data_IF_910957060473
#
_entry.id   IF_910957060473
#
_cell.length_a   1.000
_cell.length_b   1.000
_cell.length_c   1.000
_cell.angle_alpha   90.00
_cell.angle_beta   90.00
_cell.angle_gamma   90.00
#
_symmetry.space_group_name_H-M   'P 1'
#
loop_
_entity.id
_entity.type
_entity.pdbx_description
1 polymer ?
#
# COMPACT_ATOMS: atom_id res chain seq x y z
N UNK A 1 3.15 -15.15 -0.12
CA UNK A 1 2.49 -15.26 1.23
C UNK A 1 3.82 -15.33 2.49
N UNK A 2 4.59 -15.98 2.33
CA UNK A 2 6.02 -15.79 3.09
C UNK A 2 6.20 -14.30 3.43
N UNK A 3 6.62 -14.00 2.83
CA UNK A 3 7.09 -12.05 2.56
C UNK A 3 6.21 -11.51 3.50
N UNK A 4 4.50 -11.67 3.27
CA UNK A 4 3.33 -11.41 3.77
C UNK A 4 3.58 -11.70 5.43
N UNK A 5 3.52 -12.38 5.50
CA UNK A 5 3.76 -13.42 6.99
C UNK A 5 4.58 -12.72 7.73
N UNK A 6 5.79 -12.67 7.12
CA UNK A 6 7.23 -11.88 7.70
C UNK A 6 6.95 -10.74 7.90
N UNK A 7 6.12 -9.66 7.01
CA UNK A 7 6.07 -8.08 7.22
C UNK A 7 5.34 -7.99 8.30
N UNK A 8 3.54 -8.90 8.52
CA UNK A 8 2.82 -8.52 10.03
C UNK A 8 4.04 -9.03 10.99
N UNK A 9 4.81 -10.02 10.69
CA UNK A 9 5.67 -10.41 12.06
C UNK A 9 6.38 -8.74 13.03
N UNK A 10 7.07 -8.06 12.14
CA UNK A 10 7.94 -6.91 11.56
C UNK A 10 7.09 -5.81 12.24
N UNK A 11 5.68 -6.22 11.72
CA UNK A 11 4.81 -4.97 12.50
C UNK A 11 4.48 -5.14 13.87
N UNK A 12 4.28 -6.30 14.17
CA UNK A 12 3.75 -7.23 15.42
C UNK A 12 4.75 -6.77 16.57
N UNK A 13 6.04 -7.03 15.83
CA UNK A 13 7.39 -6.29 16.86
C UNK A 13 7.27 -4.78 17.01
N UNK A 14 7.15 -3.88 16.19
CA UNK A 14 7.37 -2.65 16.16
C UNK A 14 6.13 -2.14 16.58
N UNK A 15 4.64 -1.99 16.90
CA UNK A 15 3.35 -2.09 17.66
C UNK A 15 4.06 -2.12 19.15
N UNK A 16 4.70 -3.60 19.39
CA UNK A 16 4.88 -3.63 20.97
C UNK A 16 5.79 -2.80 21.40
N UNK A 17 7.54 -2.43 20.70
CA UNK A 17 8.14 -1.62 20.85
C UNK A 17 7.28 -0.05 21.40
N UNK A 18 6.17 0.37 20.79
CA UNK A 18 5.33 1.47 21.03
C UNK A 18 4.05 1.18 21.94
N UNK A 19 4.21 0.25 22.74
CA UNK A 19 3.19 -0.12 23.86
C UNK A 19 1.93 -0.63 22.88
N UNK A 20 2.14 -0.97 21.94
CA UNK A 20 0.47 -1.90 21.39
C UNK A 20 0.92 -3.17 21.23
N UNK A 21 0.08 -3.73 19.97
CA UNK A 21 0.47 -5.25 19.51
C UNK A 21 -0.60 -5.49 18.72
N UNK A 22 -0.25 -6.37 17.46
CA UNK A 22 -1.27 -6.38 16.31
C UNK A 22 -2.02 -7.38 16.72
N UNK A 23 -3.19 -7.46 16.53
CA UNK A 23 -4.57 -8.11 16.62
C UNK A 23 -5.02 -9.15 15.40
N UNK A 24 -4.62 -10.59 15.74
CA UNK A 24 -4.69 -11.37 14.40
C UNK A 24 -6.03 -11.73 14.43
N UNK A 25 -7.02 -11.76 13.60
CA UNK A 25 -8.49 -12.58 13.35
C UNK A 25 -8.27 -13.42 12.24
N UNK A 26 -9.10 -14.09 12.21
CA UNK A 26 -9.41 -15.23 10.99
C UNK A 26 -10.62 -15.97 10.62
N UNK A 27 -11.14 -15.73 9.87
CA UNK A 27 -12.67 -15.43 9.24
C UNK A 27 -13.33 -14.27 8.12
N UNK A 28 -14.27 -14.38 7.50
CA UNK A 28 -14.58 -13.44 6.79
C UNK A 28 -14.50 -11.96 7.58
N UNK A 29 -14.15 -10.73 6.85
CA UNK A 29 -14.00 -9.82 7.24
C UNK A 29 -15.04 -8.86 7.66
N UNK A 30 -15.96 -9.06 7.34
CA UNK A 30 -17.52 -8.30 7.65
C UNK A 30 -17.78 -9.39 8.90
N UNK A 31 -17.54 -10.29 8.67
CA UNK A 31 -17.89 -10.86 10.54
C UNK A 31 -16.93 -10.70 11.91
N UNK A 32 -15.61 -10.69 11.20
CA UNK A 32 -14.58 -10.67 12.31
C UNK A 32 -14.83 -9.23 12.16
N UNK A 33 -14.74 -7.81 12.03
CA UNK A 33 -14.25 -7.06 12.73
C UNK A 33 -15.49 -6.27 13.13
N UNK A 34 -16.95 -6.26 13.00
CA UNK A 34 -17.98 -5.83 13.55
C UNK A 34 -17.87 -6.72 15.48
N UNK A 35 -17.72 -8.03 15.53
CA UNK A 35 -17.35 -8.64 16.40
C UNK A 35 -15.90 -8.19 17.08
N UNK A 36 -14.77 -7.42 16.66
CA UNK A 36 -13.77 -7.24 17.40
C UNK A 36 -14.37 -5.53 18.07
N UNK A 37 -14.95 -4.94 16.43
CA UNK A 37 -15.40 -3.96 17.61
C UNK A 37 -15.97 -3.71 18.69
N UNK A 38 -17.75 -4.93 19.01
CA UNK A 38 -17.86 -4.84 19.60
C UNK A 38 -17.45 -5.17 20.83
N UNK A 39 -16.08 -6.57 20.94
CA UNK A 39 -15.39 -6.74 22.08
C UNK A 39 -14.69 -5.78 22.82
N UNK A 40 -13.69 -4.61 22.02
CA UNK A 40 -12.79 -3.48 22.34
C UNK A 40 -13.84 -2.04 22.45
N UNK A 41 -15.63 -2.28 21.84
CA UNK A 41 -15.83 -0.73 22.17
C UNK A 41 -15.46 0.30 21.28
N UNK A 42 -14.90 -0.01 20.18
CA UNK A 42 -14.76 0.65 19.21
C UNK A 42 -15.71 1.66 18.31
N UNK A 43 -15.96 2.73 18.33
CA UNK A 43 -16.61 3.68 17.57
C UNK A 43 -16.66 4.06 15.86
N UNK A 44 -14.86 3.99 15.77
CA UNK A 44 -14.21 3.93 14.41
C UNK A 44 -13.63 2.75 13.59
N UNK A 45 -13.14 2.38 12.51
CA UNK A 45 -12.62 1.60 11.92
C UNK A 45 -12.07 2.29 10.74
N UNK A 46 -10.91 2.33 10.39
CA UNK A 46 -10.03 2.79 9.43
C UNK A 46 -9.00 2.03 8.74
N UNK A 47 -9.06 2.08 7.57
CA UNK A 47 -8.26 1.74 6.40
C UNK A 47 -7.66 2.44 5.50
N UNK A 48 -6.80 1.28 4.42
CA UNK A 48 -6.05 1.96 3.17
C UNK A 48 -7.31 2.07 2.30
N UNK A 49 -7.65 3.37 1.61
CA UNK A 49 -8.56 2.68 0.79
C UNK A 49 -7.80 1.70 -0.88
N UNK A 50 -8.53 1.16 -1.07
CA UNK A 50 -7.93 -0.01 -2.49
C UNK A 50 -8.54 0.27 -3.46
N UNK A 51 -8.06 0.32 -4.61
CA UNK A 51 -8.65 0.66 -6.18
C UNK A 51 -8.84 -0.64 -6.83
N UNK A 52 -8.56 -1.95 -6.66
CA UNK A 52 -8.90 -2.94 -7.08
C UNK A 52 -10.62 -3.66 -6.40
N UNK A 53 -11.45 -3.67 -7.73
CA UNK A 53 -12.59 -3.92 -7.17
C UNK A 53 -13.29 -4.96 -6.70
N UNK A 54 -12.54 -6.32 -6.02
CA UNK A 54 -12.78 -7.37 -5.52
C UNK A 54 -12.24 -6.53 -3.28
N UNK A 55 -11.53 -5.73 -3.44
CA UNK A 55 -10.96 -4.81 -2.23
C UNK A 55 -12.40 -3.75 -2.38
N UNK A 56 -12.31 -3.48 -2.99
CA UNK A 56 -13.96 -2.33 -3.14
C UNK A 56 -15.13 -2.69 -2.41
N UNK A 57 -15.51 -4.11 -3.01
CA UNK A 57 -16.69 -4.93 -2.49
C UNK A 57 -16.15 -5.42 -1.52
N UNK A 58 -15.08 -6.00 -1.02
CA UNK A 58 -15.03 -6.16 0.23
C UNK A 58 -15.47 -4.84 1.35
N UNK A 59 -15.01 -4.04 0.81
CA UNK A 59 -15.00 -2.73 1.89
C UNK A 59 -16.08 -2.27 2.16
N UNK A 60 -16.75 -2.91 1.33
CA UNK A 60 -17.94 -2.45 1.22
C UNK A 60 -19.23 -3.40 2.24
N UNK A 61 -18.90 -4.53 1.99
CA UNK A 61 -19.79 -5.57 2.60
C UNK A 61 -19.27 -5.19 4.27
N UNK A 62 -17.59 -4.75 4.55
CA UNK A 62 -17.33 -4.64 6.05
C UNK A 62 -18.41 -3.61 6.43
N UNK A 63 -18.39 -2.37 5.53
CA UNK A 63 -19.05 -1.08 6.16
C UNK A 63 -20.19 -1.20 6.45
N UNK A 64 -21.35 -2.71 5.49
CA UNK A 64 -22.83 -2.59 5.83
C UNK A 64 -23.02 -3.14 7.06
N UNK A 65 -21.94 -4.14 6.97
CA UNK A 65 -21.66 -5.51 8.86
C UNK A 65 -21.37 -4.49 9.73
N UNK A 66 -20.96 -3.31 9.84
CA UNK A 66 -20.51 -2.60 11.16
C UNK A 66 -21.49 -1.68 11.87
N UNK A 67 -22.59 -1.24 11.23
CA UNK A 67 -23.89 -0.94 11.43
C UNK A 67 -23.79 0.64 12.38
N UNK A 68 -23.45 0.51 13.16
CA UNK A 68 -23.42 2.23 14.16
C UNK A 68 -21.80 2.58 14.16
N UNK A 69 -21.19 1.64 13.78
CA UNK A 69 -19.24 1.27 13.80
C UNK A 69 -18.80 2.57 12.66
N UNK A 70 -18.17 3.76 12.69
CA UNK A 70 -18.09 4.41 11.39
C UNK A 70 -16.81 4.18 10.68
N UNK A 71 -17.05 3.48 8.94
CA UNK A 71 -16.13 3.32 8.77
C UNK A 71 -15.14 4.39 7.85
N UNK A 72 -13.57 4.62 7.99
CA UNK A 72 -13.17 5.65 7.06
C UNK A 72 -12.44 5.27 6.33
N UNK A 73 -12.16 4.88 5.06
CA UNK A 73 -11.39 5.11 3.67
C UNK A 73 -10.52 5.77 3.11
N UNK A 74 -9.10 5.95 4.45
CA UNK A 74 -8.37 6.72 3.71
C UNK A 74 -7.46 6.53 2.27
N UNK A 75 -6.80 7.67 1.86
CA UNK A 75 -5.69 7.42 1.47
C UNK A 75 -4.75 6.96 1.48
N UNK A 76 -3.23 6.42 1.04
CA UNK A 76 -2.29 5.92 1.60
C UNK A 76 -1.78 5.05 0.70
N UNK A 77 -2.22 4.58 -0.33
CA UNK A 77 -2.00 3.22 -1.59
C UNK A 77 -1.55 4.10 -2.28
N UNK A 78 -1.68 4.96 -2.59
CA UNK A 78 -1.32 6.01 -3.80
C UNK A 78 -0.31 7.31 -3.61
N UNK A 79 0.15 7.91 -4.33
CA UNK A 79 1.15 9.19 -4.14
C UNK A 79 -0.03 10.55 -4.07
N UNK A 80 -1.25 10.08 -5.18
CA UNK A 80 -2.33 11.22 -4.50
C UNK A 80 -2.96 10.45 -3.78
N UNK A 81 -3.74 11.53 -3.39
CA UNK A 81 -5.06 11.08 -2.34
C UNK A 81 -6.16 10.34 -3.03
N UNK A 82 -6.25 10.79 -4.42
CA UNK A 82 -7.30 9.85 -4.44
C UNK A 82 -6.98 10.18 -6.86
N UNK A 83 -6.29 8.59 -7.00
CA UNK A 83 -5.94 9.13 -8.23
C UNK A 83 -7.14 9.04 -9.30
N UNK A 84 -8.76 9.05 -8.97
CA UNK A 84 -9.59 8.86 -9.59
C UNK A 84 -10.24 9.90 -10.22
N UNK A 85 -9.21 10.79 -8.93
CA UNK A 85 -9.91 12.33 -9.21
C UNK A 85 -8.85 13.39 -10.37
N UNK A 86 -8.17 12.19 -10.60
CA UNK A 86 -7.11 13.08 -11.51
C UNK A 86 -8.26 12.53 -13.05
N UNK A 87 -8.56 13.98 -13.44
CA UNK A 87 -9.35 14.30 -14.74
C UNK A 87 -8.90 15.08 -15.37
N UNK A 88 -9.70 15.03 -17.08
CA UNK A 88 -9.29 15.75 -18.02
C UNK A 88 -10.37 17.34 -17.58
N UNK A 89 -9.76 18.18 -18.06
CA UNK A 89 -10.45 19.60 -18.21
C UNK A 89 -12.67 19.26 -18.08
N UNK A 90 -12.63 17.99 -18.76
CA UNK A 90 -14.02 17.67 -19.35
C UNK A 90 -14.37 16.63 -18.52
N UNK A 91 -14.03 16.95 -17.28
CA UNK A 91 -14.40 15.85 -16.31
C UNK A 91 -14.39 14.12 -16.38
N UNK A 92 -13.34 13.95 -17.59
CA UNK A 92 -13.68 12.56 -17.88
C UNK A 92 -12.07 11.85 -17.77
N UNK A 93 -12.11 10.69 -17.27
CA UNK A 93 -11.06 9.46 -16.64
C UNK A 93 -10.21 9.61 -17.81
N UNK A 94 -9.01 10.05 -18.03
CA UNK A 94 -7.86 9.94 -18.40
C UNK A 94 -7.53 7.93 -18.76
N UNK A 95 -7.53 7.79 -19.85
CA UNK A 95 -7.46 6.67 -20.79
C UNK A 95 -5.96 6.46 -21.55
N UNK A 96 -5.04 7.39 -21.34
CA UNK A 96 -3.49 7.57 -21.93
C UNK A 96 -2.80 8.10 -21.07
N UNK A 97 -1.69 7.40 -20.59
CA UNK A 97 -0.85 7.89 -19.31
C UNK A 97 -0.13 9.43 -19.74
N UNK A 98 0.25 9.56 -20.52
CA UNK A 98 0.96 10.69 -21.17
C UNK A 98 0.50 12.22 -20.67
N UNK A 99 -0.94 12.43 -20.97
CA UNK A 99 -2.06 13.77 -19.83
C UNK A 99 -2.06 13.49 -18.87
N UNK A 100 -2.47 12.00 -18.52
CA UNK A 100 -2.49 11.94 -17.05
C UNK A 100 -1.68 12.67 -16.43
N UNK A 101 -0.05 11.99 -16.45
CA UNK A 101 1.24 12.21 -15.77
C UNK A 101 1.40 13.77 -15.36
N UNK A 102 1.05 14.73 -16.70
CA UNK A 102 1.27 15.81 -16.32
C UNK A 102 0.39 16.54 -15.33
N UNK A 103 -1.14 16.46 -15.64
CA UNK A 103 -2.31 16.32 -14.75
C UNK A 103 -1.95 15.87 -12.97
N UNK A 104 -1.55 14.51 -12.86
CA UNK A 104 -0.64 13.85 -12.02
C UNK A 104 -0.06 14.87 -10.97
N UNK A 105 1.50 15.82 -11.67
CA UNK A 105 2.32 16.70 -11.21
C UNK A 105 1.84 17.77 -10.28
N UNK A 106 0.52 18.36 -11.27
CA UNK A 106 0.17 19.23 -10.60
C UNK A 106 -0.81 19.38 -9.11
N UNK A 107 -1.25 17.70 -8.75
CA UNK A 107 -1.92 17.57 -7.54
C UNK A 107 -0.78 18.10 -6.71
N UNK A 108 -1.53 18.60 -5.53
CA UNK A 108 -1.11 18.63 -4.42
C UNK A 108 -0.76 17.67 -3.98
N UNK A 109 0.09 16.96 -2.74
CA UNK A 109 0.58 16.36 -2.31
C UNK A 109 0.50 16.58 -0.69
N UNK A 110 -0.46 16.23 -0.12
CA UNK A 110 -0.35 15.54 1.68
C UNK A 110 1.28 15.36 2.31
N UNK A 111 1.16 16.08 3.18
CA UNK A 111 2.36 16.07 4.05
C UNK A 111 2.49 14.43 4.58
N UNK A 112 3.77 14.27 4.56
CA UNK A 112 4.55 12.58 4.97
C UNK A 112 4.65 12.71 6.81
N UNK A 113 3.62 11.93 7.16
CA UNK A 113 3.41 12.21 8.06
C UNK A 113 4.13 11.13 9.18
N UNK A 114 4.89 11.53 10.30
CA UNK A 114 5.97 10.63 11.22
C UNK A 114 5.31 9.40 11.93
N UNK A 115 5.82 8.42 11.97
CA UNK A 115 5.30 7.25 13.06
C UNK A 115 5.07 7.66 13.58
N UNK A 116 3.56 7.11 14.55
CA UNK A 116 3.31 7.50 16.21
C UNK A 116 4.12 7.55 17.24
N UNK A 117 4.58 8.28 18.09
CA UNK A 117 5.22 7.37 19.23
C UNK A 117 4.99 6.40 20.47
N UNK A 118 3.49 6.22 20.82
CA UNK A 118 3.07 5.38 21.16
C UNK A 118 1.38 5.05 20.51
N UNK A 119 1.62 3.60 20.85
CA UNK A 119 0.20 2.99 19.92
C UNK A 119 -0.74 2.39 21.25
N UNK A 120 -1.61 2.09 21.04
CA UNK A 120 -2.15 1.77 22.89
C UNK A 120 -3.28 0.94 21.95
N UNK A 121 -3.07 -0.82 22.57
CA UNK A 121 -4.39 -1.65 22.56
C UNK A 121 -4.63 -2.18 23.70
N UNK A 122 -6.40 -2.35 23.91
CA UNK A 122 -6.54 -2.61 24.93
C UNK A 122 -6.22 -4.04 25.41
N UNK A 123 -5.94 -3.72 26.86
CA UNK A 123 -5.68 -5.02 27.57
C UNK A 123 -6.22 -6.45 27.40
N UNK A 124 -7.26 -6.19 27.78
CA UNK A 124 -8.49 -7.08 27.64
C UNK A 124 -8.62 -7.99 26.15
N UNK A 125 -8.04 -7.43 25.03
CA UNK A 125 -7.81 -7.96 23.58
C UNK A 125 -7.42 -9.03 23.15
N UNK A 126 -7.47 -10.39 23.11
CA UNK A 126 -6.60 -11.09 22.64
C UNK A 126 -5.84 -11.10 21.09
N UNK A 127 -4.72 -11.19 21.38
CA UNK A 127 -3.98 -10.55 20.42
C UNK A 127 -3.87 -11.94 18.78
N UNK A 128 -4.53 -12.88 19.65
CA UNK A 128 -4.82 -14.04 18.18
C UNK A 128 -3.11 -14.67 17.92
N UNK A 129 -2.96 -15.67 16.62
CA UNK A 129 -2.09 -15.89 16.93
C UNK A 129 -1.46 -15.62 14.84
N UNK A 130 -0.44 -15.50 14.81
CA UNK A 130 -0.03 -14.84 13.10
C UNK A 130 -0.02 -16.61 12.54
N UNK A 131 -0.88 -16.58 11.39
CA UNK A 131 -0.73 -18.46 11.10
C UNK A 131 0.77 -18.74 10.36
N UNK A 132 0.93 -19.82 9.95
CA UNK A 132 1.99 -20.51 9.24
C UNK A 132 1.72 -20.53 7.95
N UNK A 133 2.74 -21.19 7.28
CA UNK A 133 2.04 -21.84 5.53
C UNK A 133 1.07 -22.89 6.23
N UNK A 134 1.44 -23.69 7.06
CA UNK A 134 0.48 -24.76 7.09
C UNK A 134 -0.93 -24.93 6.97
N UNK A 135 -0.83 -23.77 7.92
CA UNK A 135 -2.15 -23.42 8.56
C UNK A 135 -3.05 -22.20 7.85
N UNK A 136 -2.31 -21.84 6.65
CA UNK A 136 -2.83 -21.53 5.13
C UNK A 136 -3.21 -22.78 4.16
N UNK A 137 -3.11 -23.72 4.47
CA UNK A 137 -2.82 -24.94 3.58
C UNK A 137 -1.89 -24.49 2.34
N UNK A 138 -0.79 -23.82 2.61
CA UNK A 138 0.26 -23.59 1.65
C UNK A 138 1.74 -25.01 2.20
N UNK A 139 2.21 -25.23 0.72
CA UNK A 139 3.74 -25.32 0.96
C UNK A 139 4.90 -23.93 1.08
N UNK A 140 5.34 -24.92 1.86
CA UNK A 140 6.72 -24.15 1.96
C UNK A 140 7.35 -23.90 0.38
N UNK A 141 7.91 -22.63 0.24
CA UNK A 141 8.40 -22.42 -1.52
C UNK A 141 9.63 -23.20 -1.07
N UNK A 142 10.48 -23.37 -2.26
CA UNK A 142 11.50 -23.90 -2.43
C UNK A 142 12.99 -23.27 -2.33
N UNK A 143 12.82 -22.14 -1.84
CA UNK A 143 13.89 -21.45 -1.62
C UNK A 143 13.24 -20.35 -1.03
N UNK A 144 13.98 -19.71 0.13
CA UNK A 144 13.87 -18.55 0.85
C UNK A 144 13.93 -17.48 0.26
N UNK A 145 13.00 -16.73 0.71
CA UNK A 145 12.75 -15.17 -0.60
C UNK A 145 13.72 -14.24 -0.38
N UNK A 146 14.28 -13.49 -1.45
CA UNK A 146 15.03 -12.58 -1.81
C UNK A 146 14.78 -11.37 -1.46
N UNK A 147 14.23 -11.22 -0.35
CA UNK A 147 13.65 -9.83 0.07
C UNK A 147 13.32 -10.31 1.72
N UNK A 148 14.05 -9.23 2.65
CA UNK A 148 13.83 -9.44 3.91
C UNK A 148 12.31 -8.80 4.11
N UNK A 149 11.60 -9.18 4.91
CA UNK A 149 10.33 -7.87 5.25
C UNK A 149 10.36 -7.19 5.72
N UNK A 150 9.10 -6.61 6.02
CA UNK A 150 9.08 -5.30 7.04
C UNK A 150 9.27 -3.78 6.72
N UNK A 151 9.26 -2.66 7.49
CA UNK A 151 9.32 -1.73 7.13
C UNK A 151 11.15 -1.35 7.21
N UNK A 152 11.63 -1.59 8.14
CA UNK A 152 12.79 -1.18 8.31
C UNK A 152 13.88 -1.57 6.87
N UNK A 153 13.49 -3.23 6.66
CA UNK A 153 14.31 -3.59 4.78
C UNK A 153 14.00 -2.71 4.42
N UNK A 154 12.50 -2.54 3.90
CA UNK A 154 12.08 -1.48 2.73
C UNK A 154 12.90 0.21 3.25
N UNK A 155 12.83 0.44 3.93
CA UNK A 155 13.97 1.82 3.86
C UNK A 155 15.27 1.85 3.88
N UNK A 156 16.17 0.82 4.34
CA UNK A 156 17.10 0.63 4.16
C UNK A 156 17.23 0.43 2.24
N UNK A 157 16.68 -0.64 1.94
CA UNK A 157 16.51 -0.72 0.32
C UNK A 157 16.51 0.64 -0.10
N UNK A 158 15.56 1.38 0.19
CA UNK A 158 15.01 2.77 -0.59
C UNK A 158 16.14 3.75 -0.54
N UNK A 159 17.09 4.11 0.70
CA UNK A 159 18.41 4.11 0.77
C UNK A 159 19.68 4.22 -0.24
N UNK A 160 19.68 2.90 -0.16
CA UNK A 160 20.48 2.44 -0.69
C UNK A 160 19.91 2.33 -2.28
N UNK A 161 18.54 2.68 -3.10
CA UNK A 161 18.69 2.63 -4.45
C UNK A 161 18.72 4.23 -4.32
N UNK A 162 18.52 5.24 -3.81
CA UNK A 162 18.30 6.91 -3.76
C UNK A 162 20.25 6.65 -4.11
N UNK A 163 20.78 5.96 -3.33
CA UNK A 163 22.44 6.69 -3.11
C UNK A 163 22.89 6.05 -4.02
N UNK A 164 22.31 5.22 -4.63
CA UNK A 164 23.42 4.44 -6.05
C UNK A 164 23.09 3.99 -7.10
N UNK A 165 21.42 4.25 -7.05
CA UNK A 165 20.85 3.59 -8.09
C UNK A 165 20.50 4.60 -8.89
N UNK A 166 19.32 5.48 -7.88
CA UNK A 166 18.51 6.54 -8.83
C UNK A 166 19.04 7.23 -9.72
N UNK A 167 20.33 7.59 -9.72
CA UNK A 167 20.78 8.74 -10.75
C UNK A 167 20.93 7.83 -12.29
N UNK A 168 21.15 6.63 -12.15
CA UNK A 168 21.68 5.92 -13.55
C UNK A 168 19.85 5.08 -13.71
N UNK A 169 18.83 5.59 -13.26
CA UNK A 169 17.41 4.58 -13.50
C UNK A 169 17.01 5.13 -14.17
N UNK A 170 16.93 6.02 -15.35
CA UNK A 170 16.49 5.68 -16.11
C UNK A 170 17.13 5.40 -17.44
N UNK A 171 18.27 5.45 -17.41
CA UNK A 171 18.60 3.93 -18.31
C UNK A 171 18.82 2.89 -18.25
N UNK A 172 19.04 2.37 -16.89
CA UNK A 172 19.42 0.94 -16.17
C UNK A 172 17.85 0.46 -15.97
N UNK A 173 16.42 0.97 -15.99
CA UNK A 173 15.14 0.40 -15.04
C UNK A 173 14.91 -0.69 -16.17
N UNK A 174 14.99 -0.80 -17.71
CA UNK A 174 15.06 -2.09 -18.57
C UNK A 174 16.05 -2.95 -18.45
N UNK A 175 16.85 -2.56 -17.79
CA UNK A 175 18.02 -4.15 -17.66
C UNK A 175 17.94 -5.30 -17.13
N UNK A 176 17.74 -6.31 -18.02
CA UNK A 176 17.61 -7.91 -17.26
C UNK A 176 17.74 -7.81 -15.56
N UNK A 177 18.91 -7.17 -15.05
CA UNK A 177 19.77 -7.15 -14.00
C UNK A 177 20.51 -5.81 -13.37
N UNK A 178 20.18 -5.55 -12.37
CA UNK A 178 20.12 -4.56 -11.42
C UNK A 178 19.95 -2.76 -11.60
N UNK A 179 18.99 -2.80 -12.28
CA UNK A 179 18.63 -1.83 -12.93
C UNK A 179 17.15 -0.91 -12.11
N UNK A 180 16.37 -1.75 -11.42
CA UNK A 180 15.02 -1.53 -10.96
C UNK A 180 15.59 -0.78 -9.12
N UNK A 181 14.44 -0.15 -8.75
CA UNK A 181 14.74 -0.18 -7.30
C UNK A 181 14.67 -1.07 -6.28
N UNK A 182 13.48 -2.33 -7.18
CA UNK A 182 13.23 -3.66 -5.73
C UNK A 182 12.12 -3.76 -5.17
N UNK A 183 11.99 -2.10 -4.99
CA UNK A 183 10.88 -1.82 -3.99
C UNK A 183 9.06 -2.70 -3.98
N UNK A 184 8.64 -2.96 -5.41
CA UNK A 184 7.54 -3.20 -5.30
C UNK A 184 7.01 -4.21 -4.41
N UNK A 185 7.48 -5.08 -4.05
CA UNK A 185 6.99 -6.54 -3.14
C UNK A 185 6.44 -5.17 -1.46
N UNK A 186 7.37 -4.01 -0.95
CA UNK A 186 7.31 -3.03 0.20
C UNK A 186 6.17 -2.24 -0.53
N UNK A 187 6.01 -1.85 -1.47
CA UNK A 187 4.93 -1.01 -1.98
C UNK A 187 3.35 -1.59 -1.98
N UNK A 188 3.72 -2.70 -2.33
CA UNK A 188 2.25 -3.82 -2.25
C UNK A 188 2.18 -4.13 -0.65
N UNK A 189 3.00 -4.40 0.07
CA UNK A 189 2.53 -5.04 1.44
C UNK A 189 2.15 -3.20 2.48
N UNK A 190 2.38 -2.72 1.70
CA UNK A 190 2.59 -1.13 2.55
C UNK A 190 3.78 -1.02 3.38
N UNK A 191 4.75 -1.63 3.13
CA UNK A 191 6.19 -1.42 4.51
C UNK A 191 6.83 -0.09 3.69
N UNK A 192 6.46 0.46 2.95
CA UNK A 192 6.98 1.74 2.69
C UNK A 192 5.65 2.88 1.95
N UNK A 193 5.84 4.02 1.68
CA UNK A 193 4.81 4.87 1.60
C UNK A 193 5.49 5.47 -0.24
N UNK A 194 4.15 5.12 -1.03
CA UNK A 194 4.59 5.48 -2.36
C UNK A 194 4.70 7.38 -2.16
N UNK A 195 3.83 7.49 -1.35
CA UNK A 195 3.81 9.31 -0.76
C UNK A 195 5.56 9.62 -0.75
N UNK A 196 6.23 8.78 0.38
CA UNK A 196 7.33 9.00 1.02
C UNK A 196 8.42 9.03 0.09
N UNK A 197 8.22 7.76 -0.83
CA UNK A 197 9.10 7.93 -2.44
C UNK A 197 9.21 8.80 -3.47
N UNK A 198 7.91 9.50 -3.39
CA UNK A 198 7.80 10.76 -4.70
C UNK A 198 8.44 12.07 -3.77
N UNK A 199 8.13 12.22 -2.47
CA UNK A 199 8.52 13.63 -1.51
C UNK A 199 10.22 13.17 -1.76
N UNK A 200 10.83 12.01 -1.46
CA UNK A 200 12.16 11.75 -1.17
C UNK A 200 12.97 12.23 -2.66
N UNK A 201 11.98 12.64 -3.80
CA UNK A 201 12.70 12.83 -5.05
C UNK A 201 12.26 13.78 -5.50
N UNK A 202 11.22 14.59 -5.32
CA UNK A 202 10.44 15.65 -5.87
C UNK A 202 11.23 16.95 -6.32
N UNK A 203 12.27 17.24 -5.56
CA UNK A 203 13.29 18.19 -5.93
C UNK A 203 14.89 17.66 -6.44
N UNK A 204 15.11 16.18 -6.91
CA UNK A 204 16.14 16.08 -7.29
C UNK A 204 16.67 16.13 -8.77
N UNK A 205 17.77 16.71 -9.00
CA UNK A 205 17.92 17.27 -10.22
C UNK A 205 18.56 16.32 -11.13
N UNK A 206 18.12 16.46 -12.28
CA UNK A 206 18.25 14.53 -12.85
C UNK A 206 17.18 13.75 -14.10
N UNK A 207 17.43 13.15 -15.19
CA UNK A 207 16.74 11.94 -15.45
C UNK A 207 16.22 11.05 -14.92
N UNK A 208 17.19 10.53 -13.69
CA UNK A 208 16.78 9.39 -13.05
C UNK A 208 15.91 9.74 -11.96
N UNK A 209 15.68 10.48 -11.07
CA UNK A 209 14.61 11.23 -10.52
C UNK A 209 13.80 11.66 -10.90
N UNK A 210 13.58 12.04 -12.24
CA UNK A 210 12.25 12.11 -12.97
C UNK A 210 11.30 11.16 -13.50
N UNK A 211 12.41 10.25 -13.98
CA UNK A 211 12.06 8.85 -14.50
C UNK A 211 11.42 8.07 -13.25
N UNK A 212 11.58 7.95 -12.20
CA UNK A 212 11.75 6.95 -11.00
C UNK A 212 10.01 8.08 -10.70
N UNK A 213 10.03 9.32 -10.98
CA UNK A 213 8.45 9.64 -10.35
C UNK A 213 7.62 9.05 -10.86
N UNK A 214 8.24 9.35 -12.82
CA UNK A 214 7.31 8.70 -13.37
C UNK A 214 6.98 7.43 -13.13
N UNK A 215 7.24 6.60 -12.74
CA UNK A 215 6.83 4.75 -12.51
C UNK A 215 5.98 4.98 -11.24
N UNK A 216 6.33 5.71 -10.71
CA UNK A 216 5.16 6.36 -9.48
C UNK A 216 3.95 6.73 -9.69
N UNK A 217 4.15 7.80 -10.94
CA UNK A 217 2.51 7.82 -11.59
C UNK A 217 2.14 6.97 -12.65
N UNK A 218 3.09 6.20 -12.82
CA UNK A 218 1.88 4.92 -13.23
C UNK A 218 1.52 4.21 -12.80
N UNK A 219 2.03 3.76 -11.54
CA UNK A 219 1.36 3.38 -10.65
C UNK A 219 -0.30 3.54 -9.87
N UNK A 220 -0.17 5.37 -9.76
CA UNK A 220 -1.50 5.87 -9.85
C UNK A 220 -2.64 6.07 -10.54
N UNK A 221 -1.96 5.74 -12.12
CA UNK A 221 -2.76 5.62 -13.43
C UNK A 221 -3.08 4.25 -13.63
N UNK A 222 -2.62 3.10 -13.08
CA UNK A 222 -3.21 2.26 -13.41
C UNK A 222 -4.33 1.84 -12.12
N UNK A 223 -3.98 2.49 -10.85
CA UNK A 223 -5.41 2.57 -9.97
C UNK A 223 -6.61 3.21 -10.10
N UNK A 224 -6.03 4.69 -11.41
CA UNK A 224 -7.52 5.25 -11.94
C UNK A 224 -8.51 4.38 -12.64
N UNK A 225 -7.21 3.71 -13.41
CA UNK A 225 -7.97 2.87 -14.14
C UNK A 225 -8.90 1.43 -13.83
N UNK A 226 -8.44 1.01 -12.90
CA UNK A 226 -8.67 0.22 -12.12
C UNK A 226 -10.78 0.37 -11.54
N UNK A 227 -10.30 1.99 -10.63
CA UNK A 227 -11.49 2.74 -10.54
C UNK A 227 -12.36 2.95 -11.50
N UNK A 228 -12.31 3.46 -12.59
CA UNK A 228 -13.08 3.86 -13.75
C UNK A 228 -13.44 2.65 -14.20
N UNK A 229 -13.21 2.02 -14.71
CA UNK A 229 -12.73 0.83 -15.61
C UNK A 229 -12.72 -0.80 -14.75
N UNK A 230 -13.59 -0.91 -14.07
CA UNK A 230 -13.35 -2.51 -13.35
C UNK A 230 -13.13 -3.92 -13.93
N UNK A 231 -14.12 -3.32 -15.19
CA UNK A 231 -14.19 -4.83 -16.05
C UNK A 231 -12.74 -4.91 -16.59
N UNK A 232 -11.44 -3.98 -16.74
CA UNK A 232 -10.19 -4.43 -16.79
C UNK A 232 -9.95 -5.67 -16.31
N UNK A 233 -10.18 -5.60 -15.52
CA UNK A 233 -10.22 -7.24 -14.82
C UNK A 233 -10.02 -8.89 -15.27
N UNK A 234 -11.16 -8.35 -15.90
CA UNK A 234 -11.92 -10.08 -17.01
C UNK A 234 -12.04 -9.67 -17.95
N UNK A 235 -11.74 -8.31 -18.99
CA UNK A 235 -12.29 -7.86 -20.30
C UNK A 235 -10.99 -7.39 -21.05
N UNK A 236 -10.58 -6.90 -22.25
CA UNK A 236 -9.75 -6.04 -22.67
C UNK A 236 -10.12 -4.35 -22.02
N UNK A 237 -8.93 -3.71 -22.00
CA UNK A 237 -9.33 -2.13 -21.46
C UNK A 237 -10.10 -1.66 -22.57
N UNK A 238 -9.67 -1.59 -24.18
CA UNK A 238 -10.46 -1.21 -25.13
C UNK A 238 -10.55 -2.26 -26.50
#
# INVERSE_FOLDING_TARGET
TTFMLGCLAELDAALRERGGKLVVRHGRPEEELPRLCAEVGAGDVYLTAGAAPWARERDRHVAEALGDVSFHALPGACVVDDPAAVRTKQDKPYTVFTPFARTWREVPRRDVLPAPEAVRTPRAVKAGVLPDLERLGLAEPPSPGTFPPGEEAARERADEFMATGLARYADARNAPKGGSSRLSPYLRWGCISPLSLDAAVADMPGEGPHEYRTELAWRDFYSAVLIHFPHVTHQEYI
#
